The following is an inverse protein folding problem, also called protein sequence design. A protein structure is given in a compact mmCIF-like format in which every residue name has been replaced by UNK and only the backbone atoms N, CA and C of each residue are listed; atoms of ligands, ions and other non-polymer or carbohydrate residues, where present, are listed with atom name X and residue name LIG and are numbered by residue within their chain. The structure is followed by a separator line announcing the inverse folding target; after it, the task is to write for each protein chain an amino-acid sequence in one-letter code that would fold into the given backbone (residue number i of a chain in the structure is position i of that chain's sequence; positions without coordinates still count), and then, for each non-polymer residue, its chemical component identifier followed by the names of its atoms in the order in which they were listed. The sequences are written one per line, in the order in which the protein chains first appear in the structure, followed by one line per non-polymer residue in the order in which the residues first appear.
data_IF_108057014005
#
_entry.id   IF_108057014005
#
_cell.length_a   1.000
_cell.length_b   1.000
_cell.length_c   1.000
_cell.angle_alpha   90.00
_cell.angle_beta   90.00
_cell.angle_gamma   90.00
#
_symmetry.space_group_name_H-M   'P 1'
#
loop_
_entity.id
_entity.type
_entity.pdbx_description
1 polymer ?
#
# COMPACT_ATOMS: atom_id res chain seq x y z
N UNK A 1 -42.46 -62.08 36.19
CA UNK A 1 -43.54 -62.85 35.09
C UNK A 1 -43.89 -61.77 34.31
N UNK A 2 -44.02 -62.53 33.15
CA UNK A 2 -43.30 -61.56 31.87
C UNK A 2 -44.25 -61.02 31.26
N UNK A 3 -43.80 -60.47 29.66
CA UNK A 3 -43.51 -60.65 28.32
C UNK A 3 -42.69 -59.49 27.95
N UNK A 4 -41.35 -59.80 27.07
CA UNK A 4 -40.82 -59.93 26.04
C UNK A 4 -41.55 -60.01 24.15
N UNK A 5 -40.89 -59.16 23.88
CA UNK A 5 -41.17 -59.10 22.19
C UNK A 5 -39.59 -58.30 21.79
N UNK A 6 -38.72 -60.01 21.73
CA UNK A 6 -38.29 -59.95 20.28
C UNK A 6 -36.99 -58.95 19.47
N UNK A 7 -36.08 -59.08 19.52
CA UNK A 7 -34.94 -58.51 17.84
C UNK A 7 -34.88 -56.77 18.04
N UNK A 8 -33.34 -56.83 17.64
CA UNK A 8 -32.29 -57.68 16.85
C UNK A 8 -30.92 -57.23 17.23
N UNK A 9 -30.21 -58.12 17.44
CA UNK A 9 -29.03 -58.65 18.11
C UNK A 9 -27.56 -58.06 17.16
N UNK A 10 -27.72 -56.86 16.58
CA UNK A 10 -26.70 -56.55 15.29
C UNK A 10 -25.99 -55.44 15.80
N UNK A 11 -26.16 -55.02 17.12
CA UNK A 11 -25.42 -53.27 16.84
C UNK A 11 -24.59 -53.71 18.05
N UNK A 12 -24.19 -54.85 18.54
CA UNK A 12 -23.32 -54.58 19.82
C UNK A 12 -22.27 -55.90 19.78
N UNK A 13 -21.84 -56.48 18.46
CA UNK A 13 -20.84 -57.20 17.97
C UNK A 13 -20.05 -56.83 16.84
N UNK A 14 -20.41 -55.80 17.01
CA UNK A 14 -19.52 -55.27 15.85
C UNK A 14 -18.79 -54.01 16.45
N UNK A 15 -18.49 -54.14 17.44
CA UNK A 15 -17.44 -53.22 18.49
C UNK A 15 -16.05 -54.27 18.85
N UNK A 16 -16.42 -55.71 18.74
CA UNK A 16 -15.37 -56.85 19.44
C UNK A 16 -14.14 -57.51 18.45
N UNK A 17 -14.69 -57.69 17.19
CA UNK A 17 -14.45 -58.82 15.90
C UNK A 17 -13.50 -57.81 14.93
N UNK A 18 -12.92 -56.41 15.17
CA UNK A 18 -12.10 -55.60 14.45
C UNK A 18 -10.81 -55.87 14.95
N UNK A 19 -10.23 -56.40 16.08
CA UNK A 19 -9.08 -56.81 16.79
C UNK A 19 -7.94 -57.62 16.30
N UNK A 20 -8.66 -58.51 15.24
CA UNK A 20 -7.36 -59.50 14.27
C UNK A 20 -7.71 -59.18 13.05
N UNK A 21 -6.70 -58.29 12.06
CA UNK A 21 -6.81 -58.17 10.71
C UNK A 21 -6.07 -57.04 10.02
N UNK A 22 -4.86 -58.06 9.72
CA UNK A 22 -4.46 -56.62 8.94
C UNK A 22 -4.65 -54.91 8.15
N UNK A 23 -4.10 -54.42 9.16
CA UNK A 23 -3.99 -52.86 7.66
C UNK A 23 -4.01 -53.15 6.60
N UNK A 24 -4.62 -52.01 6.09
CA UNK A 24 -5.02 -51.48 4.73
C UNK A 24 -3.66 -50.49 4.63
N UNK A 25 -2.86 -51.04 3.87
CA UNK A 25 -1.42 -49.93 3.71
C UNK A 25 -2.30 -48.58 3.66
N UNK A 26 -1.26 -47.55 3.87
CA UNK A 26 -1.50 -46.00 3.31
C UNK A 26 -2.77 -45.49 2.54
N UNK A 27 -3.73 -44.77 3.34
CA UNK A 27 -4.18 -43.34 2.54
C UNK A 27 -2.91 -42.52 2.72
N UNK A 28 -2.32 -42.21 1.58
CA UNK A 28 -1.48 -40.92 1.20
C UNK A 28 -2.30 -40.10 1.42
N UNK A 29 -2.26 -39.01 2.20
CA UNK A 29 -3.04 -37.99 2.35
C UNK A 29 -2.01 -36.61 1.61
N UNK A 30 -2.10 -37.04 0.33
CA UNK A 30 -1.10 -35.51 -1.15
C UNK A 30 -1.85 -34.71 -0.50
N UNK A 31 -1.33 -33.69 0.23
CA UNK A 31 -1.92 -31.95 -0.04
C UNK A 31 -1.88 -31.69 -1.16
N UNK A 32 -3.16 -30.79 -1.23
CA UNK A 32 -3.36 -30.15 -2.53
C UNK A 32 -2.48 -29.85 -3.20
N UNK A 33 -1.28 -29.55 -2.34
CA UNK A 33 -0.25 -28.41 -2.89
C UNK A 33 0.93 -28.72 -3.61
N UNK A 34 1.62 -30.20 -3.52
CA UNK A 34 2.65 -30.49 -4.21
C UNK A 34 2.45 -30.41 -5.61
N UNK A 35 1.89 -29.73 -5.90
CA UNK A 35 2.24 -29.50 -7.69
C UNK A 35 2.46 -28.01 -7.99
N UNK A 36 2.32 -26.91 -6.46
CA UNK A 36 2.42 -25.93 -6.69
C UNK A 36 3.77 -24.93 -6.60
N UNK A 37 5.00 -25.82 -6.01
CA UNK A 37 6.27 -25.76 -5.99
C UNK A 37 7.16 -26.40 -6.86
N UNK A 38 7.01 -26.01 -8.10
CA UNK A 38 8.21 -26.46 -9.09
C UNK A 38 9.76 -26.07 -8.27
N UNK A 39 10.59 -27.31 -8.38
CA UNK A 39 11.93 -26.45 -8.12
C UNK A 39 12.45 -25.47 -9.29
N UNK A 40 12.24 -25.46 -10.19
CA UNK A 40 12.15 -24.20 -11.77
C UNK A 40 11.23 -23.23 -10.90
N UNK A 41 10.00 -22.74 -10.40
CA UNK A 41 9.44 -21.72 -9.79
C UNK A 41 10.24 -21.08 -8.87
N UNK A 42 10.94 -21.82 -7.52
CA UNK A 42 11.73 -21.38 -6.35
C UNK A 42 13.24 -20.96 -6.99
N UNK A 43 13.48 -21.70 -8.29
CA UNK A 43 15.00 -20.98 -8.95
C UNK A 43 14.62 -19.73 -9.37
N UNK A 44 13.89 -19.74 -10.07
CA UNK A 44 13.24 -18.17 -10.85
C UNK A 44 13.03 -17.48 -9.42
N UNK A 45 12.02 -17.36 -8.43
CA UNK A 45 11.84 -16.69 -7.44
C UNK A 45 13.36 -15.92 -6.52
N UNK A 46 14.44 -17.04 -6.49
CA UNK A 46 15.51 -16.45 -5.61
C UNK A 46 16.26 -15.97 -6.67
N UNK A 47 16.68 -16.02 -7.87
CA UNK A 47 17.35 -15.66 -8.69
C UNK A 47 16.93 -13.67 -9.02
N UNK A 48 15.07 -13.60 -8.94
CA UNK A 48 14.31 -12.63 -9.41
C UNK A 48 14.71 -12.47 -8.33
N UNK A 49 14.59 -12.05 -6.87
CA UNK A 49 14.26 -11.42 -6.10
C UNK A 49 16.25 -10.97 -4.97
N UNK A 50 17.04 -12.20 -6.31
CA UNK A 50 18.52 -11.55 -5.46
C UNK A 50 18.44 -10.35 -6.85
N UNK A 51 18.09 -10.74 -8.35
CA UNK A 51 18.50 -9.43 -9.13
C UNK A 51 17.76 -8.27 -8.78
N UNK A 52 16.31 -8.37 -8.06
CA UNK A 52 15.88 -7.20 -7.73
C UNK A 52 16.84 -6.19 -6.81
N UNK A 53 17.21 -6.79 -5.18
CA UNK A 53 18.38 -6.59 -4.21
C UNK A 53 19.77 -6.09 -5.08
N UNK A 54 20.10 -6.74 -5.91
CA UNK A 54 21.43 -6.26 -6.15
C UNK A 54 21.05 -5.43 -6.75
N UNK A 55 19.93 -4.72 -8.07
CA UNK A 55 20.01 -3.68 -8.91
C UNK A 55 19.61 -2.48 -8.59
N UNK A 56 19.21 -2.89 -7.02
CA UNK A 56 18.55 -1.80 -6.39
C UNK A 56 19.45 -1.22 -5.11
N UNK A 57 19.74 -2.66 -4.47
CA UNK A 57 20.57 -2.01 -3.20
C UNK A 57 22.37 -1.89 -3.83
N UNK A 58 22.69 -1.58 -4.82
CA UNK A 58 24.12 -1.30 -5.42
C UNK A 58 24.08 -0.13 -6.21
N UNK A 59 24.17 1.06 -5.26
CA UNK A 59 24.73 2.46 -6.02
C UNK A 59 26.19 1.77 -6.75
N UNK A 60 25.86 2.01 -7.90
CA UNK A 60 27.65 1.70 -9.06
C UNK A 60 28.57 2.64 -8.12
N UNK A 61 29.38 1.80 -7.39
CA UNK A 61 30.45 2.14 -6.78
C UNK A 61 31.49 3.16 -8.45
N UNK A 62 31.40 4.07 -9.08
CA UNK A 62 31.74 4.80 -9.85
C UNK A 62 33.84 4.86 -9.49
N UNK A 63 34.82 3.89 -9.06
CA UNK A 63 35.80 4.28 -9.86
C UNK A 63 36.08 5.07 -11.08
N UNK A 64 36.51 5.70 -11.48
CA UNK A 64 36.73 6.32 -12.80
C UNK A 64 36.88 5.42 -14.21
N UNK A 65 35.90 5.22 -15.26
CA UNK A 65 36.49 5.57 -16.24
C UNK A 65 35.33 5.27 -17.58
N UNK A 66 35.60 5.70 -18.24
CA UNK A 66 34.54 6.18 -19.57
C UNK A 66 33.63 4.70 -19.91
N UNK A 67 32.62 4.14 -19.40
CA UNK A 67 31.74 3.59 -20.18
C UNK A 67 30.16 4.38 -19.75
N UNK A 68 29.63 4.31 -20.78
CA UNK A 68 28.23 4.72 -20.92
C UNK A 68 27.21 3.42 -20.65
N UNK A 69 27.64 2.59 -19.53
CA UNK A 69 26.27 1.47 -19.34
C UNK A 69 24.53 2.23 -19.28
N UNK A 70 23.87 1.98 -19.51
CA UNK A 70 22.67 2.41 -19.32
C UNK A 70 22.29 2.26 -17.56
N UNK A 71 22.28 3.21 -17.38
CA UNK A 71 22.19 3.62 -16.00
C UNK A 71 20.38 3.52 -15.99
N UNK A 72 20.06 2.22 -15.42
CA UNK A 72 18.44 2.29 -15.07
C UNK A 72 17.97 3.49 -14.20
N UNK A 73 18.13 4.42 -15.15
CA UNK A 73 17.78 5.95 -13.95
C UNK A 73 16.52 5.57 -13.79
N UNK A 74 16.27 5.10 -12.11
CA UNK A 74 14.86 4.71 -12.24
C UNK A 74 14.23 6.13 -11.69
N UNK A 75 13.16 6.45 -13.45
CA UNK A 75 12.61 7.99 -12.52
C UNK A 75 11.73 7.67 -11.77
N UNK A 76 11.66 8.65 -10.43
CA UNK A 76 11.03 8.58 -9.78
C UNK A 76 9.94 9.75 -9.89
N UNK A 77 8.56 9.29 -9.82
CA UNK A 77 7.18 10.17 -10.09
C UNK A 77 6.92 10.48 -8.61
N UNK A 78 6.41 11.61 -8.50
CA UNK A 78 5.53 11.51 -6.93
C UNK A 78 4.69 11.31 -6.52
N UNK A 79 4.40 11.51 -5.35
CA UNK A 79 3.20 10.75 -4.55
C UNK A 79 1.98 11.18 -5.45
N UNK A 80 1.35 10.52 -6.33
CA UNK A 80 -0.23 10.94 -6.89
C UNK A 80 -1.05 10.74 -5.91
N UNK A 81 -1.69 11.52 -6.14
CA UNK A 81 -3.86 11.03 -5.62
C UNK A 81 -4.31 11.65 -6.46
N UNK A 82 -5.81 10.94 -7.12
CA UNK A 82 -6.21 11.05 -8.09
C UNK A 82 -7.44 10.70 -7.37
N UNK A 83 -8.85 11.68 -7.65
CA UNK A 83 -10.26 11.15 -7.08
C UNK A 83 -11.12 12.28 -7.51
N UNK A 84 -11.84 12.38 -6.66
CA UNK A 84 -13.33 13.00 -7.15
C UNK A 84 -13.63 13.43 -6.13
N UNK A 85 -13.52 14.46 -5.36
CA UNK A 85 -14.61 15.58 -4.32
C UNK A 85 -16.17 15.96 -4.84
N UNK A 86 -17.10 15.06 -4.28
CA UNK A 86 -18.53 15.31 -4.24
C UNK A 86 -19.23 14.96 -2.87
N UNK A 87 -20.30 16.02 -2.48
CA UNK A 87 -21.51 15.86 -1.80
C UNK A 87 -21.33 16.97 -0.84
N UNK A 88 -20.68 17.49 -0.14
CA UNK A 88 -20.00 17.95 1.48
C UNK A 88 -20.11 19.49 0.72
N UNK A 89 -20.01 20.69 1.30
CA UNK A 89 -19.61 21.93 1.27
C UNK A 89 -17.83 21.74 1.22
N UNK A 90 -17.01 21.09 2.15
CA UNK A 90 -15.76 20.71 1.88
C UNK A 90 -15.26 19.18 1.95
N UNK A 91 -14.94 19.10 1.34
CA UNK A 91 -14.19 17.32 1.12
C UNK A 91 -12.51 17.31 1.41
N UNK A 92 -12.11 16.38 2.33
CA UNK A 92 -10.32 16.01 2.07
C UNK A 92 -10.37 15.62 1.12
N UNK A 93 -8.89 15.46 0.32
CA UNK A 93 -8.60 14.96 -0.90
C UNK A 93 -7.07 14.31 -0.81
N UNK A 94 -6.16 15.17 0.27
CA UNK A 94 -5.13 14.07 0.53
C UNK A 94 -4.57 15.03 2.15
N UNK A 95 -3.79 13.64 2.60
CA UNK A 95 -2.94 13.85 3.67
C UNK A 95 -1.13 13.70 2.63
N UNK A 96 -0.32 14.43 3.20
CA UNK A 96 0.92 14.40 2.83
C UNK A 96 1.79 14.63 4.03
N UNK A 97 2.83 14.08 4.76
CA UNK A 97 3.97 14.27 5.51
C UNK A 97 5.25 15.10 4.42
N UNK A 98 5.47 15.66 4.56
CA UNK A 98 6.78 16.10 3.87
C UNK A 98 8.15 15.85 5.01
N UNK A 99 9.66 15.45 4.19
CA UNK A 99 10.49 15.45 4.82
C UNK A 99 11.40 16.33 3.79
N UNK A 100 11.90 17.87 4.48
CA UNK A 100 12.58 18.83 3.86
C UNK A 100 13.88 19.13 4.60
N UNK A 101 14.91 18.78 3.50
CA UNK A 101 16.26 19.05 4.65
C UNK A 101 16.36 20.46 4.43
N UNK A 102 17.11 21.28 5.27
CA UNK A 102 17.33 23.20 5.47
C UNK A 102 17.96 23.16 4.54
N UNK A 103 17.14 23.80 4.02
CA UNK A 103 17.93 24.78 2.33
C UNK A 103 17.42 24.78 1.26
N UNK A 104 16.68 23.24 0.96
CA UNK A 104 15.88 22.42 0.07
C UNK A 104 14.30 22.97 0.57
N UNK A 105 13.35 22.56 -0.81
CA UNK A 105 12.06 22.48 -1.06
C UNK A 105 11.56 21.32 -1.73
N UNK A 106 10.50 21.25 -0.81
CA UNK A 106 9.30 20.47 -1.49
C UNK A 106 8.26 20.90 -2.68
N UNK A 107 7.75 20.48 -3.43
CA UNK A 107 7.34 20.75 -4.41
C UNK A 107 5.27 19.84 -4.27
N UNK A 108 4.44 21.13 -4.22
CA UNK A 108 2.95 20.67 -4.32
C UNK A 108 2.62 20.97 -5.92
N UNK A 109 1.88 19.87 -6.66
CA UNK A 109 1.41 20.07 -7.99
C UNK A 109 -0.28 20.03 -7.63
N UNK A 110 -1.23 20.70 -7.99
CA UNK A 110 -2.71 20.39 -8.21
C UNK A 110 -2.97 20.78 -9.83
N UNK A 111 -3.89 19.39 -10.48
CA UNK A 111 -4.60 19.95 -11.34
C UNK A 111 -5.93 19.40 -10.90
N UNK A 112 -6.76 20.36 -10.89
CA UNK A 112 -8.43 20.33 -10.67
C UNK A 112 -9.08 20.53 -11.85
N UNK A 113 -10.64 19.71 -12.11
CA UNK A 113 -11.03 20.26 -12.91
C UNK A 113 -12.26 20.20 -12.24
N UNK A 114 -13.38 21.19 -12.31
CA UNK A 114 -14.33 21.92 -11.39
C UNK A 114 -15.73 21.87 -12.87
N UNK A 115 -16.82 21.48 -12.10
CA UNK A 115 -18.08 21.52 -12.77
C UNK A 115 -19.11 22.76 -12.60
N UNK A 116 -18.57 23.48 -11.37
CA UNK A 116 -18.98 24.85 -11.53
C UNK A 116 -17.87 25.78 -10.71
N UNK A 117 -18.18 27.39 -10.84
CA UNK A 117 -17.42 28.45 -9.93
C UNK A 117 -17.42 28.07 -8.41
N UNK A 118 -16.60 28.71 -7.95
CA UNK A 118 -16.74 29.11 -6.31
C UNK A 118 -15.98 28.04 -5.50
N UNK A 119 -15.17 27.27 -5.91
CA UNK A 119 -14.44 25.45 -5.46
C UNK A 119 -12.78 26.66 -4.83
N UNK A 120 -12.61 26.18 -3.99
CA UNK A 120 -11.48 26.77 -3.61
C UNK A 120 -10.23 25.49 -2.72
N UNK A 121 -9.10 25.20 -3.42
CA UNK A 121 -8.27 24.79 -2.70
C UNK A 121 -7.74 25.01 -1.74
N UNK A 122 -7.56 24.40 -0.68
CA UNK A 122 -7.02 25.20 0.39
C UNK A 122 -5.98 23.95 1.13
N UNK A 123 -4.84 24.69 1.94
CA UNK A 123 -3.82 23.76 2.56
C UNK A 123 -3.48 24.14 3.48
N UNK A 124 -3.71 23.28 4.47
CA UNK A 124 -3.47 23.16 6.11
C UNK A 124 -2.31 22.29 6.25
N UNK A 125 -1.93 23.43 7.57
CA UNK A 125 -0.38 22.69 8.01
C UNK A 125 -0.77 21.96 9.51
N UNK A 126 -1.81 20.67 9.57
CA UNK A 126 -2.86 19.81 10.33
C UNK A 126 -2.72 18.16 9.81
N UNK A 127 -2.90 17.56 10.60
CA UNK A 127 -3.60 16.19 10.01
C UNK A 127 -5.09 16.05 9.74
N UNK A 128 -5.49 15.11 9.13
CA UNK A 128 -6.64 15.27 8.93
C UNK A 128 -7.52 14.72 10.00
N UNK A 129 -7.16 14.08 11.13
CA UNK A 129 -7.84 13.71 12.10
C UNK A 129 -7.59 14.91 12.84
N UNK A 130 -6.55 16.06 13.63
CA UNK A 130 -6.65 17.09 13.68
C UNK A 130 -7.62 18.10 13.28
N UNK A 131 -8.06 18.21 11.72
CA UNK A 131 -9.09 19.41 11.08
C UNK A 131 -10.69 18.46 11.23
N UNK A 132 -10.81 17.32 10.98
CA UNK A 132 -11.63 16.46 11.56
C UNK A 132 -12.17 16.94 13.03
N UNK A 133 -11.28 16.67 14.12
CA UNK A 133 -11.72 16.24 14.95
C UNK A 133 -12.20 18.15 15.61
N UNK A 134 -11.79 18.82 14.97
CA UNK A 134 -12.06 20.39 14.74
C UNK A 134 -13.16 20.52 14.71
N UNK A 135 -13.66 20.26 13.03
CA UNK A 135 -14.94 20.58 12.10
C UNK A 135 -16.06 19.98 13.15
N UNK A 136 -15.62 18.53 14.29
CA UNK A 136 -16.71 18.08 14.61
C UNK A 136 -16.85 18.99 15.79
N UNK A 137 -15.92 19.16 16.83
CA UNK A 137 -16.53 19.74 18.05
C UNK A 137 -17.04 21.35 17.37
N UNK A 138 -16.90 21.80 16.33
CA UNK A 138 -17.74 22.93 16.12
C UNK A 138 -18.94 22.69 15.74
N UNK A 139 -19.24 21.63 14.95
CA UNK A 139 -20.22 21.25 15.20
C UNK A 139 -21.81 20.75 15.60
N UNK A 140 -20.66 19.77 16.90
CA UNK A 140 -21.32 19.86 17.97
C UNK A 140 -21.41 20.61 18.93
N UNK A 141 -20.87 22.09 18.98
CA UNK A 141 -21.13 23.26 19.48
C UNK A 141 -22.00 23.94 19.27
N UNK A 142 -23.10 23.33 18.33
CA UNK A 142 -23.90 23.99 17.59
C UNK A 142 -23.44 25.01 16.12
N UNK A 143 -22.41 24.96 16.20
CA UNK A 143 -21.94 26.14 14.68
C UNK A 143 -23.07 25.43 13.53
N UNK A 144 -23.60 25.95 12.57
CA UNK A 144 -23.85 26.07 11.17
C UNK A 144 -22.81 25.07 10.44
N UNK A 145 -22.95 24.52 9.38
CA UNK A 145 -21.74 24.04 8.68
C UNK A 145 -21.33 25.15 8.13
N UNK A 146 -21.99 26.31 7.48
CA UNK A 146 -21.30 27.67 7.00
C UNK A 146 -20.19 28.01 7.50
N UNK A 147 -20.64 28.52 8.80
CA UNK A 147 -19.28 29.61 10.08
C UNK A 147 -18.26 27.89 9.99
N UNK A 148 -18.09 26.88 10.15
CA UNK A 148 -17.38 25.68 10.12
C UNK A 148 -16.46 25.63 8.81
N UNK A 149 -17.30 25.89 7.76
CA UNK A 149 -16.59 25.87 6.15
C UNK A 149 -15.47 27.17 6.54
N UNK A 150 -16.11 28.10 6.79
CA UNK A 150 -15.17 29.54 6.65
C UNK A 150 -14.16 29.55 7.36
N UNK A 151 -14.59 29.01 9.02
CA UNK A 151 -13.36 28.50 10.05
C UNK A 151 -12.18 27.93 9.16
N UNK A 152 -12.47 26.50 8.12
CA UNK A 152 -11.90 25.68 7.73
C UNK A 152 -10.53 26.71 6.58
N UNK A 153 -11.30 27.62 5.69
CA UNK A 153 -10.66 28.45 5.03
C UNK A 153 -10.02 29.60 5.49
N UNK A 154 -10.38 30.09 6.71
CA UNK A 154 -9.43 30.86 7.52
C UNK A 154 -8.47 31.00 8.42
N UNK A 155 -8.09 29.03 8.64
CA UNK A 155 -7.11 28.23 9.10
C UNK A 155 -6.12 28.23 8.05
N UNK A 156 -6.70 28.19 6.96
CA UNK A 156 -5.63 27.64 5.48
C UNK A 156 -4.31 28.88 5.54
N UNK A 157 -3.21 27.88 5.45
CA UNK A 157 -1.61 28.39 4.89
C UNK A 157 -2.14 28.81 3.45
N UNK A 158 -2.52 27.85 2.57
CA UNK A 158 -2.39 28.47 1.08
C UNK A 158 -3.62 28.34 0.82
N UNK A 159 -4.41 29.48 -0.05
CA UNK A 159 -6.00 29.05 -0.14
C UNK A 159 -6.00 29.83 -1.71
N UNK A 160 -6.33 28.54 -2.78
CA UNK A 160 -6.33 29.36 -4.08
C UNK A 160 -7.72 29.00 -4.67
N UNK A 161 -8.52 29.92 -5.44
CA UNK A 161 -9.38 29.93 -6.35
C UNK A 161 -9.40 28.51 -7.01
N UNK A 162 -10.02 27.96 -7.19
CA UNK A 162 -10.66 27.09 -8.37
C UNK A 162 -11.01 27.32 -9.74
N UNK A 163 -10.41 29.00 -10.20
CA UNK A 163 -10.90 29.23 -11.39
C UNK A 163 -10.07 29.20 -12.57
N UNK A 164 -10.74 28.24 -13.30
CA UNK A 164 -9.91 27.48 -14.57
C UNK A 164 -9.85 28.85 -15.53
N UNK A 165 -8.38 28.52 -16.44
CA UNK A 165 -8.00 29.75 -16.24
C UNK A 165 -8.56 29.96 -18.20
N UNK A 166 -9.86 30.82 -18.37
CA UNK A 166 -10.71 31.44 -19.30
C UNK A 166 -11.48 31.96 -18.63
N UNK A 167 -11.64 33.27 -18.71
CA UNK A 167 -12.52 34.69 -18.17
C UNK A 167 -13.21 34.39 -19.18
N UNK A 168 -14.81 34.69 -18.21
CA UNK A 168 -15.87 35.58 -18.14
C UNK A 168 -17.08 35.31 -19.98
N UNK A 169 -17.32 34.24 -19.55
CA UNK A 169 -19.14 34.82 -20.67
C UNK A 169 -19.67 33.12 -20.65
N UNK A 170 -19.30 31.88 -20.64
CA UNK A 170 -19.55 31.34 -21.26
C UNK A 170 -20.45 29.94 -20.39
N UNK A 171 -21.88 30.33 -20.68
CA UNK A 171 -23.30 30.03 -19.72
C UNK A 171 -23.57 28.46 -20.38
N UNK A 172 -22.57 27.06 -20.88
CA UNK A 172 -22.57 25.97 -21.14
C UNK A 172 -21.59 25.14 -20.83
N UNK A 173 -21.39 25.35 -19.84
CA UNK A 173 -20.16 24.39 -19.16
C UNK A 173 -19.53 23.38 -20.02
N UNK A 174 -18.06 24.22 -20.16
CA UNK A 174 -16.91 23.59 -19.92
C UNK A 174 -16.48 22.83 -18.83
N UNK A 175 -15.90 21.81 -18.68
CA UNK A 175 -15.30 22.20 -16.99
C UNK A 175 -14.12 22.43 -17.66
N UNK A 176 -13.61 23.27 -15.97
CA UNK A 176 -12.82 24.06 -16.21
C UNK A 176 -10.82 23.98 -15.24
N UNK A 177 -10.21 23.64 -16.07
CA UNK A 177 -9.05 22.71 -15.42
C UNK A 177 -8.13 24.26 -14.95
N UNK A 178 -8.13 23.68 -14.01
CA UNK A 178 -6.98 24.19 -12.43
C UNK A 178 -5.63 23.70 -13.01
N UNK A 179 -4.74 24.48 -13.06
CA UNK A 179 -2.97 24.24 -12.67
C UNK A 179 -2.22 24.94 -12.06
N UNK A 180 -1.90 24.10 -11.13
CA UNK A 180 -1.25 25.13 -9.81
C UNK A 180 0.25 24.30 -9.50
N UNK A 181 1.54 24.97 -9.15
CA UNK A 181 2.77 24.33 -8.78
C UNK A 181 3.31 25.22 -7.10
N UNK A 182 3.32 24.91 -6.47
CA UNK A 182 3.72 25.52 -4.91
C UNK A 182 5.02 25.09 -5.06
N UNK A 183 5.83 25.78 -4.56
CA UNK A 183 7.17 24.78 -3.94
C UNK A 183 6.93 25.56 -2.30
N UNK A 184 7.48 24.38 -1.81
CA UNK A 184 7.12 24.16 -0.06
C UNK A 184 8.57 24.75 0.62
N UNK A 185 8.50 25.14 1.39
CA UNK A 185 9.71 25.22 2.51
C UNK A 185 10.17 24.49 3.35
N UNK A 186 11.64 24.41 3.62
CA UNK A 186 11.71 23.57 4.99
C UNK A 186 11.04 23.48 6.40
N UNK A 187 10.22 24.84 6.45
CA UNK A 187 9.42 25.18 7.68
C UNK A 187 8.41 23.97 7.77
N UNK A 188 7.79 23.18 7.03
CA UNK A 188 7.29 21.91 7.22
C UNK A 188 7.95 20.49 7.36
N UNK A 189 9.20 20.83 7.23
CA UNK A 189 9.81 18.84 7.60
C UNK A 189 8.95 18.65 8.89
N UNK A 190 8.79 17.04 8.72
CA UNK A 190 8.20 16.60 9.54
C UNK A 190 6.49 17.10 9.97
N UNK A 191 6.11 17.80 9.25
CA UNK A 191 5.29 18.30 9.47
C UNK A 191 3.48 17.83 8.17
N UNK A 192 2.52 17.13 8.70
CA UNK A 192 1.52 17.14 7.99
C UNK A 192 0.95 18.12 7.25
N UNK A 193 0.55 17.25 6.14
CA UNK A 193 0.06 18.65 5.30
C UNK A 193 -1.14 18.09 4.58
N UNK A 194 -2.83 19.17 5.10
CA UNK A 194 -3.38 18.19 4.41
C UNK A 194 -4.34 19.31 3.27
N UNK A 195 -4.88 18.53 2.40
CA UNK A 195 -5.43 19.57 1.35
C UNK A 195 -7.30 18.81 1.18
N UNK A 196 -7.66 20.19 1.38
CA UNK A 196 -9.59 20.22 1.24
C UNK A 196 -9.86 20.91 0.02
N UNK A 197 -10.78 20.54 -0.92
CA UNK A 197 -11.55 21.00 -1.64
C UNK A 197 -12.95 21.70 -0.90
N UNK A 198 -13.20 23.19 -1.10
CA UNK A 198 -14.36 23.56 -0.55
C UNK A 198 -15.00 24.66 -1.32
N UNK A 199 -16.69 24.59 -1.25
CA UNK A 199 -17.22 25.42 -2.10
C UNK A 199 -17.83 26.26 -0.92
N UNK A 200 -17.17 26.78 0.07
CA UNK A 200 -17.90 27.32 1.19
C UNK A 200 -19.04 28.74 0.53
N UNK A 201 -18.31 29.64 0.09
CA UNK A 201 -19.02 31.08 -0.65
C UNK A 201 -20.23 31.00 -0.61
N UNK A 202 -21.21 29.50 -1.54
CA UNK A 202 -21.98 29.72 -1.86
C UNK A 202 -22.85 28.47 -1.24
N UNK A 203 -22.42 28.22 0.06
CA UNK A 203 -23.33 26.92 1.05
C UNK A 203 -23.59 25.66 -0.09
N UNK A 204 -22.52 25.76 -0.99
CA UNK A 204 -23.02 24.75 -2.19
C UNK A 204 -21.99 22.98 -2.30
N UNK A 205 -22.30 22.26 -2.74
CA UNK A 205 -22.11 20.88 -2.49
C UNK A 205 -20.28 21.08 -3.67
N UNK A 206 -19.21 20.73 -2.82
CA UNK A 206 -18.69 20.31 -3.80
C UNK A 206 -18.30 19.42 -4.77
N UNK A 207 -18.27 19.70 -6.41
CA UNK A 207 -17.92 18.78 -7.39
C UNK A 207 -16.55 19.11 -8.09
N UNK A 208 -15.56 17.90 -8.16
CA UNK A 208 -14.21 18.54 -8.27
C UNK A 208 -13.68 16.99 -8.67
N UNK A 209 -12.95 17.00 -9.97
CA UNK A 209 -11.89 15.89 -10.13
C UNK A 209 -10.57 16.72 -10.11
N UNK A 210 -9.52 15.89 -9.01
CA UNK A 210 -8.57 16.16 -8.39
C UNK A 210 -7.26 15.35 -9.26
N UNK A 211 -6.21 16.25 -9.11
CA UNK A 211 -5.13 15.62 -9.56
C UNK A 211 -4.01 16.27 -8.77
N UNK A 212 -3.33 15.17 -7.16
CA UNK A 212 -2.43 16.00 -6.68
C UNK A 212 -1.21 15.24 -6.90
N UNK A 213 0.09 15.64 -6.85
CA UNK A 213 1.58 15.82 -6.70
C UNK A 213 2.10 15.95 -5.74
N UNK A 214 2.65 15.02 -4.67
CA UNK A 214 3.84 15.72 -3.59
C UNK A 214 5.28 14.94 -3.86
N UNK A 215 6.10 16.29 -4.02
CA UNK A 215 7.47 15.61 -4.13
C UNK A 215 8.12 16.51 -3.01
N UNK A 216 9.26 14.82 -2.38
CA UNK A 216 10.01 15.56 -1.49
C UNK A 216 11.30 15.71 -2.18
N UNK A 217 12.29 17.20 -1.59
CA UNK A 217 13.40 16.96 -2.62
C UNK A 217 14.57 15.67 -2.03
N UNK A 218 15.38 15.53 -3.13
CA UNK A 218 15.93 14.14 -2.63
C UNK A 218 16.43 13.84 -4.09
N UNK A 219 16.72 11.60 -4.29
CA UNK A 219 16.26 11.04 -4.76
C UNK A 219 15.46 10.38 -5.15
N UNK A 220 15.30 9.33 -5.38
CA UNK A 220 14.33 7.88 -5.72
C UNK A 220 13.49 7.64 -4.26
N UNK A 221 14.65 7.14 -3.61
CA UNK A 221 14.25 6.90 -2.21
C UNK A 221 13.25 8.01 -0.78
N UNK A 222 13.58 9.13 -2.00
CA UNK A 222 13.26 10.38 -0.63
C UNK A 222 11.63 10.61 -1.82
N UNK A 223 11.70 11.21 -3.00
CA UNK A 223 11.06 12.12 -3.70
C UNK A 223 9.67 11.60 -2.70
N UNK A 224 8.78 10.37 -3.11
CA UNK A 224 7.55 10.01 -3.19
C UNK A 224 7.12 9.66 -1.85
N UNK A 225 7.70 8.96 -1.05
CA UNK A 225 7.23 8.39 0.34
C UNK A 225 7.31 9.95 1.16
N UNK A 226 5.90 9.42 1.99
CA UNK A 226 5.97 10.73 2.94
C UNK A 226 6.70 10.40 4.28
N UNK A 227 7.06 11.05 5.34
CA UNK A 227 7.75 10.79 5.88
C UNK A 227 7.43 9.82 6.64
N UNK A 228 6.11 9.54 6.78
CA UNK A 228 6.07 8.10 7.23
C UNK A 228 6.08 6.84 6.36
N UNK A 229 6.34 6.68 5.31
CA UNK A 229 6.80 5.71 5.01
C UNK A 229 8.12 5.32 4.45
N UNK A 230 9.67 6.58 4.96
CA UNK A 230 10.13 6.42 4.63
C UNK A 230 11.45 5.56 5.42
N UNK A 231 12.29 5.21 4.75
CA UNK A 231 12.80 3.82 4.74
C UNK A 231 11.90 2.13 4.43
N UNK A 232 10.61 2.31 4.57
CA UNK A 232 9.84 1.04 4.09
C UNK A 232 10.33 0.60 2.83
N UNK A 233 10.63 0.96 2.19
CA UNK A 233 11.36 0.56 0.93
C UNK A 233 12.43 -0.69 0.91
N UNK A 234 13.60 0.39 1.55
CA UNK A 234 15.16 -0.10 1.77
C UNK A 234 14.38 -1.94 2.97
N UNK A 235 13.99 -1.67 4.09
CA UNK A 235 13.02 -2.76 5.02
C UNK A 235 12.67 -4.07 3.76
N UNK A 236 11.76 -3.82 3.19
CA UNK A 236 10.96 -4.56 2.30
C UNK A 236 12.35 -5.29 1.66
N UNK A 237 13.18 -4.79 0.96
CA UNK A 237 14.63 -5.41 0.38
C UNK A 237 15.14 -6.27 1.03
N UNK A 238 15.89 -5.50 2.48
CA UNK A 238 15.91 -6.64 3.42
C UNK A 238 15.41 -7.60 3.73
N UNK A 239 14.02 -7.49 3.94
CA UNK A 239 13.52 -8.68 4.12
C UNK A 239 13.35 -9.67 3.18
N UNK A 240 13.15 -9.37 1.56
CA UNK A 240 13.56 -9.79 0.42
C UNK A 240 14.74 -10.87 0.93
N UNK A 241 16.09 -10.39 0.92
CA UNK A 241 17.39 -11.38 1.20
C UNK A 241 17.33 -12.29 2.44
N UNK A 242 16.12 -11.95 3.30
CA UNK A 242 16.06 -12.81 4.90
C UNK A 242 15.16 -13.99 3.98
N UNK A 243 14.22 -13.63 3.22
CA UNK A 243 13.05 -14.64 2.97
C UNK A 243 13.39 -15.51 1.50
N UNK A 244 14.53 -14.65 0.93
CA UNK A 244 15.66 -15.49 -0.27
C UNK A 244 16.53 -16.68 0.66
N UNK A 245 16.90 -16.31 1.55
CA UNK A 245 17.65 -17.49 2.29
C UNK A 245 17.20 -18.51 3.42
N UNK A 246 16.21 -17.83 3.71
CA UNK A 246 15.67 -19.15 4.15
C UNK A 246 14.65 -19.97 3.73
N UNK A 247 14.23 -19.39 2.21
CA UNK A 247 13.56 -20.23 1.14
C UNK A 247 14.51 -21.44 1.01
N UNK A 248 15.66 -20.48 0.79
CA UNK A 248 17.19 -21.81 0.14
C UNK A 248 17.62 -22.66 1.32
N UNK A 249 17.47 -22.94 2.89
CA UNK A 249 17.62 -23.03 3.91
C UNK A 249 16.69 -24.27 4.14
N UNK A 250 15.34 -23.72 3.96
CA UNK A 250 14.17 -24.77 4.31
C UNK A 250 14.08 -25.56 2.93
N UNK A 251 14.73 -25.45 1.41
CA UNK A 251 14.58 -26.00 0.56
C UNK A 251 15.81 -27.10 0.70
N UNK A 252 16.72 -26.89 1.11
CA UNK A 252 17.88 -27.58 1.44
C UNK A 252 17.98 -29.11 2.52
N UNK A 253 17.08 -28.46 3.19
CA UNK A 253 16.65 -29.21 4.61
C UNK A 253 15.49 -29.78 4.15
N UNK A 254 14.36 -29.65 3.51
CA UNK A 254 13.56 -30.41 2.49
C UNK A 254 13.95 -31.57 1.88
N UNK A 255 14.89 -31.28 1.07
CA UNK A 255 15.46 -32.18 0.06
C UNK A 255 16.31 -33.40 0.63
N UNK A 256 17.44 -32.91 1.93
CA UNK A 256 18.00 -33.57 2.89
C UNK A 256 17.24 -35.19 3.52
N UNK A 257 15.69 -34.40 3.81
CA UNK A 257 15.20 -35.46 4.67
C UNK A 257 14.10 -35.89 3.48
N UNK A 258 13.91 -35.75 2.32
CA UNK A 258 13.17 -36.61 1.31
C UNK A 258 14.16 -37.60 0.77
N UNK A 259 15.85 -37.49 1.05
CA UNK A 259 16.55 -38.46 0.66
C UNK A 259 16.86 -39.30 2.08
N UNK A 260 15.83 -39.29 3.10
CA UNK A 260 16.65 -40.05 4.22
C UNK A 260 15.34 -41.24 3.73
N UNK A 261 15.17 -42.21 3.77
CA UNK A 261 13.91 -42.75 3.39
C UNK A 261 13.02 -43.17 4.82
N UNK A 262 13.10 -42.46 5.51
CA UNK A 262 12.51 -43.30 7.06
C UNK A 262 12.13 -42.30 7.98
N UNK A 263 11.46 -41.37 7.63
CA UNK A 263 10.82 -40.41 8.69
C UNK A 263 9.24 -39.95 8.27
N UNK A 264 8.50 -39.93 9.37
CA UNK A 264 7.09 -39.61 9.08
C UNK A 264 7.16 -38.13 9.28
N UNK A 265 8.10 -37.44 9.55
CA UNK A 265 7.88 -35.76 9.53
C UNK A 265 8.36 -34.99 8.11
N UNK A 266 7.40 -35.46 6.38
CA UNK A 266 7.71 -34.83 5.58
C UNK A 266 6.64 -33.85 5.81
N UNK A 267 5.23 -34.38 6.08
CA UNK A 267 4.08 -33.32 6.44
C UNK A 267 5.03 -32.26 6.96
N UNK A 268 5.33 -31.47 8.40
CA UNK A 268 5.94 -30.78 8.86
C UNK A 268 6.61 -29.75 7.94
N UNK A 269 7.87 -30.16 7.24
CA UNK A 269 8.90 -30.06 6.77
C UNK A 269 7.91 -29.28 5.62
N UNK A 270 7.43 -29.57 4.64
CA UNK A 270 6.30 -29.20 3.68
C UNK A 270 5.59 -28.24 4.24
N UNK A 271 5.22 -28.49 5.02
CA UNK A 271 4.21 -26.99 5.59
C UNK A 271 4.71 -26.12 6.03
N UNK A 272 6.14 -26.22 7.01
CA UNK A 272 6.84 -24.98 7.11
C UNK A 272 8.26 -24.67 5.52
N UNK A 273 7.86 -25.52 4.68
CA UNK A 273 8.35 -24.70 3.39
C UNK A 273 7.58 -24.03 2.34
N UNK A 274 6.07 -24.57 2.42
CA UNK A 274 5.09 -24.02 2.47
C UNK A 274 4.85 -22.50 2.79
N UNK A 275 4.96 -22.37 4.07
CA UNK A 275 4.64 -21.29 4.66
C UNK A 275 6.02 -20.25 4.31
N UNK A 276 6.60 -20.52 4.34
CA UNK A 276 8.49 -19.82 4.47
C UNK A 276 8.09 -19.47 2.62
N UNK A 277 7.58 -20.07 1.83
CA UNK A 277 7.33 -19.72 0.13
C UNK A 277 5.84 -18.23 0.23
N UNK A 278 5.10 -18.56 0.89
CA UNK A 278 3.83 -17.68 0.87
C UNK A 278 3.90 -16.44 1.39
N UNK A 279 5.22 -16.68 2.62
CA UNK A 279 5.50 -15.26 3.25
C UNK A 279 6.81 -14.35 2.35
N UNK A 280 7.10 -15.03 1.98
CA UNK A 280 8.49 -14.48 0.81
C UNK A 280 7.55 -13.90 -0.72
N UNK A 281 6.85 -14.58 -0.89
CA UNK A 281 5.83 -14.01 -1.87
C UNK A 281 5.06 -12.87 -1.82
N UNK A 282 4.52 -13.16 -0.42
CA UNK A 282 3.84 -11.53 0.39
C UNK A 282 4.70 -10.21 0.10
N UNK A 283 5.88 -10.54 0.76
CA UNK A 283 7.29 -9.32 0.75
C UNK A 283 7.62 -9.07 -0.64
N UNK A 284 7.89 -9.88 -1.47
CA UNK A 284 8.36 -9.66 -2.86
C UNK A 284 6.84 -8.85 -3.68
N UNK A 285 5.36 -8.96 -3.44
CA UNK A 285 4.24 -8.15 -3.99
C UNK A 285 4.50 -6.87 -3.30
N UNK A 286 4.54 -6.90 -1.97
CA UNK A 286 4.64 -5.76 -1.11
C UNK A 286 5.35 -4.84 -1.85
N UNK A 287 7.00 -5.76 -1.91
CA UNK A 287 8.58 -4.88 -2.75
C UNK A 287 7.97 -4.71 -4.51
N UNK A 288 7.28 -4.89 -4.80
CA UNK A 288 6.90 -4.54 -6.39
C UNK A 288 5.55 -3.64 -6.04
N UNK A 289 4.69 -3.88 -4.93
CA UNK A 289 3.82 -2.45 -4.68
C UNK A 289 4.32 -0.91 -4.61
N UNK A 290 5.49 -1.20 -3.48
CA UNK A 290 6.23 0.04 -3.52
C UNK A 290 6.86 0.51 -4.45
N UNK A 291 8.11 -0.45 -5.07
CA UNK A 291 8.51 -0.03 -6.52
C UNK A 291 7.66 0.49 -7.89
N UNK A 292 6.38 0.18 -7.75
CA UNK A 292 5.74 0.63 -8.81
C UNK A 292 4.98 1.84 -8.50
N UNK A 293 4.27 1.96 -6.91
CA UNK A 293 4.15 3.29 -6.64
C UNK A 293 4.52 4.96 -6.62
N UNK A 294 6.82 3.95 -6.45
CA UNK A 294 7.64 4.68 -6.74
C UNK A 294 7.72 5.39 -7.83
N UNK A 295 7.21 4.75 -8.76
CA UNK A 295 7.59 5.14 -10.60
C UNK A 295 6.84 5.55 -10.74
#
# INVERSE_FOLDING_TARGET
MPSQIKMGEENLRVLADAQGGILPRTLKFRPPFSSLVSPASLHFFVVFSLFLVVNLCLPGHRSGENSESPSYALHAEAKKVLGLARGGTYEPVADFCFSIPEGQKGRIMAQTMVSATGHELVILNKTESEVLAGLRRDIESGAGETPVCHKLINSARVREPLVGGVPMEFRDSTPSLYAMDLAVDSNVNEQHITVWITRCRNNAPVDAMYHLQFTNPGGFWERHFSCEDRGLLPLYLMALVVCALSSLASLSSWRALERSSSSPVPSLSAGSLCAVILFSLSVLLNTIHLLVYAS
#
